data_IF_188021422165
#
_entry.id   IF_188021422165
#
_cell.length_a   1.000
_cell.length_b   1.000
_cell.length_c   1.000
_cell.angle_alpha   90.00
_cell.angle_beta   90.00
_cell.angle_gamma   90.00
#
_symmetry.space_group_name_H-M   'P 1'
#
loop_
_entity.id
_entity.type
_entity.pdbx_description
1 polymer ?
#
# COMPACT_ATOMS: atom_id res chain seq x y z
N UNK A 1 -4.70 -23.05 15.04
CA UNK A 1 -3.19 -24.39 15.07
C UNK A 1 -2.83 -25.01 14.13
N UNK A 2 -1.69 -24.62 13.71
CA UNK A 2 -0.42 -24.34 12.69
C UNK A 2 0.61 -24.64 12.94
N UNK A 3 0.75 -25.00 14.21
CA UNK A 3 1.81 -25.58 14.87
C UNK A 3 2.49 -27.06 14.57
N UNK A 4 1.56 -27.35 13.65
CA UNK A 4 1.99 -28.68 12.75
C UNK A 4 2.15 -28.27 11.95
N UNK A 5 3.01 -29.14 10.27
CA UNK A 5 2.68 -28.84 8.85
C UNK A 5 1.30 -29.67 8.37
N UNK A 6 0.56 -28.49 7.73
CA UNK A 6 -0.44 -28.71 6.97
C UNK A 6 -0.23 -28.75 5.50
N UNK A 7 0.51 -29.05 4.81
CA UNK A 7 1.30 -29.38 3.59
C UNK A 7 2.68 -28.97 3.24
N UNK A 8 3.20 -30.28 2.41
CA UNK A 8 4.37 -30.16 2.09
C UNK A 8 4.73 -29.60 0.50
N UNK A 9 5.34 -28.32 0.25
CA UNK A 9 5.39 -27.69 -0.92
C UNK A 9 6.37 -28.76 -1.71
N UNK A 10 5.95 -28.77 -2.79
CA UNK A 10 6.80 -29.88 -3.39
C UNK A 10 8.27 -29.69 -4.07
N UNK A 11 8.39 -27.59 -3.86
CA UNK A 11 9.36 -27.44 -4.44
C UNK A 11 9.64 -26.86 -3.30
N UNK A 12 11.07 -26.04 -3.40
CA UNK A 12 11.94 -25.01 -1.93
C UNK A 12 11.50 -23.86 -2.39
N UNK A 13 11.48 -23.08 -1.13
CA UNK A 13 10.98 -22.03 -1.18
C UNK A 13 11.88 -20.84 -1.88
N UNK A 14 11.32 -20.59 -3.06
CA UNK A 14 12.30 -19.33 -3.40
C UNK A 14 12.73 -18.27 -2.70
N UNK A 15 12.53 -18.00 -1.55
CA UNK A 15 12.68 -17.23 -0.27
C UNK A 15 11.51 -16.30 0.93
N UNK A 16 11.45 -15.95 1.49
CA UNK A 16 10.25 -15.16 2.50
C UNK A 16 10.37 -13.99 1.92
N UNK A 17 8.65 -13.23 1.66
CA UNK A 17 8.55 -12.35 1.40
C UNK A 17 9.27 -10.83 2.03
N UNK A 18 9.64 -9.70 1.76
CA UNK A 18 10.28 -8.52 2.33
C UNK A 18 11.67 -9.29 2.35
N UNK A 19 12.06 -9.97 2.17
CA UNK A 19 13.82 -10.26 1.93
C UNK A 19 14.50 -9.80 0.76
N UNK A 20 15.60 -9.48 0.08
CA UNK A 20 16.34 -9.33 -0.74
C UNK A 20 16.65 -10.56 -2.03
N UNK A 21 15.74 -10.11 -2.92
CA UNK A 21 15.98 -11.41 -4.01
C UNK A 21 17.24 -11.44 -4.46
N UNK A 22 18.48 -10.16 -4.54
CA UNK A 22 19.73 -10.31 -5.41
C UNK A 22 20.86 -9.77 -4.21
N UNK A 23 21.94 -9.53 -4.61
CA UNK A 23 23.06 -9.12 -3.85
C UNK A 23 23.43 -7.63 -4.81
N UNK A 24 22.45 -7.18 -5.90
CA UNK A 24 22.78 -5.95 -6.66
C UNK A 24 22.45 -4.83 -5.45
N UNK A 25 22.90 -3.46 -6.10
CA UNK A 25 22.61 -2.71 -5.69
C UNK A 25 21.09 -1.96 -5.32
N UNK A 26 20.84 -1.14 -3.72
CA UNK A 26 19.94 -1.19 -2.99
C UNK A 26 20.29 0.34 -2.65
N UNK A 27 19.12 1.16 -2.71
CA UNK A 27 18.81 2.22 -2.13
C UNK A 27 17.77 2.38 -1.22
N UNK A 28 17.71 3.22 0.02
CA UNK A 28 17.08 3.78 1.16
C UNK A 28 16.44 4.91 0.88
N UNK A 29 15.40 4.97 1.58
CA UNK A 29 14.50 6.46 1.87
C UNK A 29 15.16 7.30 2.86
N UNK A 30 15.99 8.30 2.37
CA UNK A 30 16.77 8.72 3.72
C UNK A 30 15.74 9.42 4.69
N UNK A 31 16.03 9.00 5.67
CA UNK A 31 15.59 9.37 7.16
C UNK A 31 15.58 10.90 7.24
N UNK A 32 14.89 11.72 8.09
CA UNK A 32 14.70 13.08 8.50
C UNK A 32 16.07 13.49 9.79
N UNK A 33 15.60 14.04 10.68
CA UNK A 33 16.05 14.51 11.37
C UNK A 33 16.08 13.36 12.77
N UNK A 34 16.45 12.33 12.30
CA UNK A 34 16.33 11.26 13.21
C UNK A 34 15.86 9.94 12.48
N UNK A 35 15.21 8.93 13.03
CA UNK A 35 14.90 7.64 12.50
C UNK A 35 13.60 7.61 11.72
N UNK A 36 13.40 6.45 11.17
CA UNK A 36 11.84 5.99 10.57
C UNK A 36 11.80 5.39 11.58
N UNK A 37 9.84 5.39 12.05
CA UNK A 37 9.65 4.73 13.29
C UNK A 37 8.15 3.64 12.80
N UNK A 38 8.00 2.86 12.97
CA UNK A 38 6.78 2.28 13.00
C UNK A 38 5.59 2.97 13.95
N UNK A 39 4.38 3.18 13.18
CA UNK A 39 3.30 3.49 13.54
C UNK A 39 2.44 3.15 14.23
N UNK A 40 1.75 3.09 15.51
CA UNK A 40 1.01 3.31 16.54
C UNK A 40 0.44 1.74 16.23
N UNK A 41 -0.35 1.24 14.74
CA UNK A 41 -0.40 -0.12 14.58
C UNK A 41 0.44 -0.93 13.91
N UNK A 42 2.03 -1.26 13.95
CA UNK A 42 2.86 -1.67 13.08
C UNK A 42 3.07 -1.26 12.09
N UNK A 43 4.17 -2.09 11.32
CA UNK A 43 4.19 -1.79 9.44
C UNK A 43 4.34 -3.20 9.46
N UNK A 44 3.72 -3.72 8.40
CA UNK A 44 3.94 -5.22 8.10
C UNK A 44 5.13 -4.86 6.63
N UNK A 45 5.50 -6.05 6.73
CA UNK A 45 6.95 -6.62 5.86
C UNK A 45 6.48 -7.22 4.41
N UNK A 46 6.96 -6.79 3.49
CA UNK A 46 7.19 -7.54 2.41
C UNK A 46 6.07 -6.76 1.18
N UNK A 47 5.18 -5.93 2.33
CA UNK A 47 4.32 -4.82 1.68
C UNK A 47 4.75 -3.26 1.32
N UNK A 48 4.95 -2.05 0.86
CA UNK A 48 4.93 -1.09 0.50
C UNK A 48 4.47 0.20 2.07
N UNK A 49 5.20 1.10 2.71
CA UNK A 49 4.44 2.33 3.32
C UNK A 49 4.69 3.51 3.40
N UNK A 50 4.45 4.17 4.33
CA UNK A 50 3.93 5.78 3.64
C UNK A 50 4.93 6.40 5.08
N UNK A 51 5.96 7.37 5.13
CA UNK A 51 6.64 7.87 6.40
C UNK A 51 6.07 9.05 6.30
N UNK A 52 5.33 9.49 7.18
CA UNK A 52 5.22 11.25 7.26
C UNK A 52 6.53 11.77 7.24
N UNK A 53 6.53 13.24 6.33
CA UNK A 53 7.81 14.03 6.54
C UNK A 53 7.81 15.05 7.58
N UNK A 54 7.40 14.94 8.38
CA UNK A 54 7.21 15.98 9.54
C UNK A 54 7.67 15.04 10.81
N UNK A 55 6.78 13.81 10.75
CA UNK A 55 7.20 13.40 11.74
C UNK A 55 8.11 11.78 11.87
N UNK A 56 8.83 11.22 10.96
CA UNK A 56 9.30 10.19 10.47
C UNK A 56 8.12 9.18 10.61
N UNK A 57 7.18 9.13 11.19
CA UNK A 57 6.27 7.85 11.44
C UNK A 57 5.46 7.24 10.34
N UNK A 58 6.06 5.66 10.20
CA UNK A 58 5.69 5.16 9.02
C UNK A 58 4.41 4.37 9.15
N UNK A 59 3.44 4.21 7.85
CA UNK A 59 2.22 3.43 8.19
C UNK A 59 2.19 2.65 6.75
N UNK A 60 1.44 1.65 6.96
CA UNK A 60 1.03 0.49 5.96
C UNK A 60 0.06 1.27 4.74
N UNK A 61 -0.90 2.47 5.68
CA UNK A 61 -1.98 2.97 4.77
C UNK A 61 -1.41 4.43 3.99
N UNK A 62 -1.49 4.71 3.38
CA UNK A 62 -1.27 6.45 2.62
C UNK A 62 -1.53 7.35 3.83
N UNK A 63 -1.10 8.01 4.83
CA UNK A 63 -1.50 9.15 4.95
C UNK A 63 -2.59 10.36 4.81
N UNK A 64 -3.37 11.06 5.43
CA UNK A 64 -3.85 12.27 4.81
C UNK A 64 -2.44 13.81 4.85
N UNK A 65 -1.39 13.66 4.34
CA UNK A 65 -0.26 14.31 4.52
C UNK A 65 -0.30 14.81 3.07
N UNK A 66 0.13 16.27 2.93
CA UNK A 66 1.10 16.89 2.15
C UNK A 66 1.74 16.48 1.40
N UNK A 67 2.77 15.76 2.40
CA UNK A 67 4.10 15.35 1.22
C UNK A 67 4.37 13.76 2.64
N UNK A 68 4.38 12.69 1.89
CA UNK A 68 5.15 11.50 2.75
C UNK A 68 6.03 11.07 1.62
N UNK A 69 6.98 10.18 2.19
CA UNK A 69 7.69 9.39 1.73
C UNK A 69 6.98 8.49 1.35
N UNK A 70 7.89 7.45 0.76
CA UNK A 70 7.15 5.98 0.33
C UNK A 70 8.48 4.97 -0.68
N UNK A 71 8.02 3.72 0.64
CA UNK A 71 8.74 2.87 -0.05
C UNK A 71 8.56 1.47 0.51
N UNK A 72 9.29 0.65 0.13
CA UNK A 72 9.09 -0.87 0.26
C UNK A 72 9.39 -1.74 1.41
N UNK A 73 9.20 -2.17 2.68
CA UNK A 73 9.15 -2.54 4.17
C UNK A 73 10.13 -3.93 3.57
N UNK A 74 11.34 -3.80 4.14
CA UNK A 74 12.72 -5.45 4.09
C UNK A 74 11.81 -5.77 5.67
N UNK A 75 12.63 -6.62 5.53
CA UNK A 75 12.85 -7.38 6.59
C UNK A 75 13.92 -7.34 7.44
N UNK A 76 14.05 -6.69 8.17
CA UNK A 76 15.32 -6.00 8.86
C UNK A 76 15.30 -6.35 10.57
N UNK A 77 14.30 -6.77 10.63
CA UNK A 77 13.99 -6.92 12.07
C UNK A 77 13.54 -8.11 12.61
N UNK A 78 14.47 -8.38 13.95
CA UNK A 78 14.74 -9.82 14.55
C UNK A 78 13.37 -10.21 15.16
N UNK A 79 12.83 -11.19 14.96
CA UNK A 79 11.77 -12.02 15.14
C UNK A 79 11.49 -12.05 17.18
N UNK A 80 10.84 -10.68 16.82
CA UNK A 80 9.60 -10.37 17.70
C UNK A 80 8.61 -11.17 17.86
N UNK A 81 7.84 -11.75 18.00
CA UNK A 81 6.38 -11.96 18.21
C UNK A 81 5.74 -11.76 19.45
N UNK A 82 4.67 -10.40 19.63
CA UNK A 82 4.35 -10.47 20.46
C UNK A 82 2.63 -10.79 20.95
N UNK A 83 2.04 -11.50 19.67
CA UNK A 83 1.09 -11.82 19.62
C UNK A 83 0.49 -13.40 20.61
N UNK A 84 0.50 -12.82 21.51
CA UNK A 84 -0.27 -14.45 22.50
C UNK A 84 -0.75 -15.59 21.35
N UNK A 85 0.32 -16.58 21.67
CA UNK A 85 -0.06 -17.67 20.41
C UNK A 85 0.17 -17.47 19.10
N UNK A 86 0.88 -16.20 18.70
CA UNK A 86 1.66 -16.38 17.95
C UNK A 86 2.83 -17.28 17.28
N UNK A 87 2.77 -17.94 15.82
CA UNK A 87 3.45 -18.58 15.62
C UNK A 87 4.41 -17.88 13.84
N UNK A 88 4.06 -17.11 13.64
CA UNK A 88 4.96 -16.14 12.71
C UNK A 88 4.22 -15.25 13.04
N UNK A 89 5.14 -13.87 12.45
CA UNK A 89 4.70 -12.34 11.91
C UNK A 89 5.14 -11.73 11.31
N UNK A 90 4.94 -11.14 10.06
CA UNK A 90 5.39 -10.06 9.42
C UNK A 90 5.22 -8.42 9.79
N UNK A 91 4.61 -8.51 11.00
CA UNK A 91 4.50 -6.92 11.37
C UNK A 91 5.58 -6.70 12.15
N UNK A 92 6.17 -5.59 12.23
CA UNK A 92 7.19 -4.57 12.44
C UNK A 92 6.16 -4.00 14.07
N UNK A 93 6.46 -4.23 15.42
CA UNK A 93 6.04 -3.51 16.47
C UNK A 93 5.83 -1.93 16.38
N UNK A 94 5.03 -1.39 16.57
CA UNK A 94 5.29 0.19 17.11
C UNK A 94 6.03 0.71 17.62
N UNK A 95 6.52 1.28 17.30
CA UNK A 95 7.70 2.43 18.43
C UNK A 95 8.99 1.71 17.67
N UNK A 96 9.49 0.59 16.72
CA UNK A 96 10.43 0.34 16.59
C UNK A 96 11.24 0.94 15.22
N UNK A 97 12.57 1.08 14.91
CA UNK A 97 12.85 1.47 13.68
C UNK A 97 12.64 0.75 12.58
N UNK A 98 12.07 1.50 11.21
CA UNK A 98 11.96 0.85 10.08
C UNK A 98 13.05 1.57 9.14
N UNK A 99 13.87 0.38 7.85
CA UNK A 99 14.19 0.80 6.54
C UNK A 99 13.37 1.16 5.46
N UNK A 100 13.00 2.05 5.22
CA UNK A 100 12.38 2.14 3.44
C UNK A 100 12.88 1.97 2.55
N UNK A 101 13.12 1.08 1.81
CA UNK A 101 13.72 1.17 0.54
C UNK A 101 12.86 1.55 -0.61
N UNK A 102 13.47 2.30 -1.86
CA UNK A 102 12.73 3.19 -2.92
C UNK A 102 13.78 1.99 -3.84
N UNK A 103 14.93 1.41 -3.49
CA UNK A 103 15.48 0.61 -5.13
C UNK A 103 15.76 -0.44 -4.25
N UNK A 104 16.48 -1.34 -5.46
CA UNK A 104 16.93 -2.77 -5.00
C UNK A 104 15.58 -3.98 -6.10
N UNK A 105 15.49 -5.50 -5.26
CA UNK A 105 15.18 -6.29 -6.14
C UNK A 105 14.64 -7.23 -4.79
N UNK A 106 13.51 -7.50 -4.19
CA UNK A 106 12.73 -8.03 -3.47
C UNK A 106 12.18 -8.95 -3.44
N UNK A 107 12.03 -10.21 -2.78
CA UNK A 107 10.98 -11.16 -2.95
C UNK A 107 9.14 -10.72 -1.76
N UNK A 108 8.48 -11.22 -3.21
CA UNK A 108 7.02 -10.29 -2.56
C UNK A 108 6.19 -11.97 -2.67
N UNK A 109 5.34 -11.81 -2.12
CA UNK A 109 4.05 -12.61 -2.20
C UNK A 109 3.13 -12.13 -3.31
N UNK A 110 2.61 -13.48 -4.54
CA UNK A 110 2.26 -12.97 -5.54
C UNK A 110 0.68 -12.99 -5.02
N UNK A 111 0.12 -11.61 -5.71
CA UNK A 111 -1.70 -11.30 -5.28
C UNK A 111 -2.58 -12.23 -5.86
N UNK A 112 -4.14 -12.10 -5.41
CA UNK A 112 -4.63 -12.97 -5.85
C UNK A 112 -4.89 -13.32 -7.31
N UNK A 113 -4.06 -12.70 -8.01
CA UNK A 113 -3.93 -12.65 -9.95
C UNK A 113 -3.25 -13.38 -10.27
N UNK A 114 -2.03 -13.74 -9.04
CA UNK A 114 -0.74 -14.58 -9.80
C UNK A 114 0.36 -13.10 -10.07
N UNK A 115 1.43 -13.13 -10.91
CA UNK A 115 1.88 -12.42 -11.63
C UNK A 115 2.75 -12.73 -12.90
N UNK A 116 2.19 -11.67 -13.75
CA UNK A 116 3.14 -11.91 -15.53
C UNK A 116 4.63 -11.26 -15.22
N UNK A 117 5.60 -11.62 -16.02
CA UNK A 117 6.95 -10.93 -16.38
C UNK A 117 6.37 -9.56 -16.65
N UNK A 118 7.13 -8.45 -16.51
CA UNK A 118 6.99 -7.35 -16.86
C UNK A 118 5.68 -6.08 -16.73
N UNK A 119 4.65 -6.82 -15.53
CA UNK A 119 3.91 -6.41 -15.39
C UNK A 119 4.39 -4.91 -13.98
N UNK A 120 3.49 -3.95 -13.76
CA UNK A 120 3.79 -3.32 -13.08
C UNK A 120 3.28 -3.44 -11.87
N UNK A 121 4.32 -2.92 -10.59
CA UNK A 121 4.16 -3.18 -9.16
C UNK A 121 2.93 -1.36 -8.83
N UNK A 122 2.26 -2.39 -7.99
CA UNK A 122 1.07 -0.83 -7.41
C UNK A 122 1.12 -0.99 -6.13
N UNK A 123 0.73 -0.15 -5.08
CA UNK A 123 1.18 -0.24 -3.95
C UNK A 123 -0.64 0.45 -3.48
N UNK A 124 -1.74 -0.39 -2.97
CA UNK A 124 -2.60 0.03 -2.84
C UNK A 124 -2.24 1.33 -1.49
N UNK A 125 -3.21 2.20 -1.92
CA UNK A 125 -3.26 3.20 -0.31
C UNK A 125 -4.03 2.68 0.54
N UNK A 126 -4.74 2.03 0.98
CA UNK A 126 -5.30 1.34 2.26
C UNK A 126 -4.31 0.85 3.27
N UNK A 127 -3.09 0.13 2.63
CA UNK A 127 -2.61 -0.82 3.53
C UNK A 127 -1.35 -1.44 3.07
N UNK A 128 -0.71 -0.66 1.41
CA UNK A 128 -0.01 -0.94 0.86
C UNK A 128 0.56 -2.12 0.28
N UNK A 129 -0.60 -3.50 0.42
CA UNK A 129 -0.55 -4.67 -0.12
C UNK A 129 -0.33 -3.94 -1.77
N UNK A 130 0.43 -4.95 -2.58
CA UNK A 130 0.66 -4.48 -3.68
C UNK A 130 -0.54 -5.31 -4.93
N UNK A 131 -0.86 -4.87 -6.10
CA UNK A 131 -1.24 -5.06 -7.03
C UNK A 131 -0.40 -5.16 -8.05
N UNK A 132 -0.81 -6.16 -8.89
CA UNK A 132 0.42 -6.38 -10.42
C UNK A 132 -1.31 -5.49 -11.29
N UNK A 133 -0.38 -4.97 -12.36
CA UNK A 133 -1.12 -4.67 -13.91
C UNK A 133 -0.47 -4.21 -14.80
N UNK A 134 -1.22 -3.52 -15.68
CA UNK A 134 -0.62 -2.32 -16.83
C UNK A 134 0.10 -1.30 -16.38
N UNK A 135 1.96 -1.06 -16.61
CA UNK A 135 2.24 0.41 -16.23
C UNK A 135 1.13 1.59 -17.10
N UNK A 136 1.14 2.66 -16.13
CA UNK A 136 0.31 3.87 -16.41
C UNK A 136 -0.71 3.49 -16.40
N UNK A 137 -1.46 2.36 -16.02
CA UNK A 137 -3.41 2.07 -16.18
C UNK A 137 -3.61 1.82 -14.16
N UNK A 138 -3.27 2.59 -13.35
CA UNK A 138 -3.30 1.77 -11.76
C UNK A 138 -4.68 1.82 -11.70
N UNK A 139 -5.02 0.63 -10.86
CA UNK A 139 -6.55 -0.14 -10.43
C UNK A 139 -7.54 1.13 -9.91
N UNK A 140 -8.99 1.23 -10.29
CA UNK A 140 -9.46 2.36 -10.18
C UNK A 140 -10.48 1.39 -9.69
N UNK A 141 -11.73 2.32 -8.92
CA UNK A 141 -13.22 1.50 -8.42
C UNK A 141 -13.81 2.58 -8.50
N UNK A 142 -15.26 2.23 -8.93
CA UNK A 142 -16.47 3.17 -9.18
C UNK A 142 -17.62 3.09 -7.99
N UNK A 143 -17.98 4.25 -7.65
CA UNK A 143 -19.01 4.09 -7.08
C UNK A 143 -19.90 5.47 -6.71
N UNK A 144 -21.22 5.46 -6.57
CA UNK A 144 -21.57 6.97 -5.77
C UNK A 144 -21.28 7.28 -5.12
N UNK A 145 -21.47 8.80 -4.99
CA UNK A 145 -21.15 9.90 -3.68
C UNK A 145 -22.45 10.59 -3.74
N UNK A 146 -22.45 11.17 -2.82
CA UNK A 146 -23.19 12.53 -2.62
C UNK A 146 -22.44 13.50 -2.70
N UNK A 147 -22.23 14.49 -3.50
CA UNK A 147 -21.73 15.99 -3.38
C UNK A 147 -22.73 16.82 -2.85
N UNK A 148 -22.20 17.98 -2.28
CA UNK A 148 -23.04 19.11 -2.32
C UNK A 148 -22.17 20.49 -2.38
N UNK A 149 -22.56 21.29 -3.81
CA UNK A 149 -21.86 22.48 -3.88
C UNK A 149 -21.32 23.28 -3.12
N UNK A 150 -20.04 23.77 -3.10
CA UNK A 150 -19.46 24.73 -2.27
C UNK A 150 -19.06 23.94 -0.68
N UNK A 151 -19.15 22.80 -0.85
CA UNK A 151 -18.55 21.66 0.23
C UNK A 151 -17.65 20.47 -0.13
N UNK A 152 -16.96 20.53 1.03
CA UNK A 152 -15.99 19.25 0.81
C UNK A 152 -16.26 17.74 1.56
N UNK A 153 -17.24 18.33 2.03
CA UNK A 153 -17.62 16.74 2.79
C UNK A 153 -18.78 16.04 1.34
N UNK A 154 -18.59 15.01 1.47
CA UNK A 154 -19.14 13.92 0.90
C UNK A 154 -20.09 12.67 1.31
N UNK A 155 -20.90 12.21 1.22
CA UNK A 155 -21.29 10.79 1.77
C UNK A 155 -20.89 9.71 0.89
N UNK A 156 -20.99 8.54 1.25
CA UNK A 156 -20.70 7.27 0.49
C UNK A 156 -21.26 6.12 1.19
N UNK A 157 -21.65 4.66 0.48
CA UNK A 157 -21.22 3.62 0.97
C UNK A 157 -20.67 3.07 0.80
N UNK A 158 -19.90 3.10 2.13
CA UNK A 158 -18.30 1.71 2.45
C UNK A 158 -18.51 0.56 1.77
N UNK A 159 -19.59 -0.09 1.89
CA UNK A 159 -19.86 -1.59 1.24
C UNK A 159 -19.46 -1.32 0.07
N UNK A 160 -20.07 -0.67 -0.90
CA UNK A 160 -19.75 -0.51 -2.21
C UNK A 160 -18.40 0.49 -2.76
N UNK A 161 -17.78 1.02 -1.94
CA UNK A 161 -16.77 1.94 -2.24
C UNK A 161 -15.66 2.10 -1.07
N UNK A 162 -14.96 1.89 -0.80
CA UNK A 162 -13.69 1.81 0.08
C UNK A 162 -12.65 3.02 -0.12
N UNK A 163 -12.69 3.91 0.54
CA UNK A 163 -12.23 5.54 0.55
C UNK A 163 -10.97 5.40 1.41
N UNK A 164 -9.99 5.64 0.97
CA UNK A 164 -8.56 6.35 2.03
C UNK A 164 -8.08 7.26 2.05
N UNK A 165 -7.48 8.32 2.98
CA UNK A 165 -6.84 9.29 2.55
C UNK A 165 -5.93 9.41 1.23
N UNK A 166 -5.06 10.20 0.84
CA UNK A 166 -4.92 10.97 -0.37
C UNK A 166 -5.04 9.86 -1.83
N UNK A 167 -5.94 9.40 -1.85
CA UNK A 167 -6.76 8.63 -3.16
C UNK A 167 -7.57 9.48 -4.01
N UNK A 168 -6.95 9.61 -5.08
CA UNK A 168 -7.56 10.41 -6.28
C UNK A 168 -8.94 10.23 -6.47
N UNK A 169 -9.23 11.23 -6.61
CA UNK A 169 -10.69 10.94 -6.99
C UNK A 169 -11.49 11.73 -8.36
N UNK A 170 -12.13 11.27 -8.93
CA UNK A 170 -12.95 12.34 -10.53
C UNK A 170 -13.97 11.56 -10.52
N UNK A 171 -14.95 13.28 -10.75
CA UNK A 171 -16.27 12.56 -11.64
C UNK A 171 -17.05 13.95 -11.78
N UNK A 172 -18.25 13.87 -11.73
CA UNK A 172 -18.95 15.17 -12.51
C UNK A 172 -19.21 15.80 -11.17
N UNK A 173 -18.78 17.10 -10.57
CA UNK A 173 -18.79 17.89 -9.45
C UNK A 173 -17.91 17.46 -8.61
N UNK A 174 -16.78 16.69 -8.62
CA UNK A 174 -15.30 16.42 -8.30
C UNK A 174 -14.17 17.61 -9.12
N UNK A 175 -13.78 18.72 -8.19
CA UNK A 175 -12.27 19.26 -8.69
C UNK A 175 -11.73 18.12 -9.31
N UNK A 176 -11.02 18.67 -10.81
CA UNK A 176 -9.63 18.23 -11.02
C UNK A 176 -8.71 17.81 -10.00
N UNK A 177 -7.80 16.62 -9.93
CA UNK A 177 -7.33 16.35 -9.37
C UNK A 177 -7.19 16.76 -7.77
N UNK A 178 -8.57 16.82 -7.35
CA UNK A 178 -9.65 16.64 -6.22
C UNK A 178 -8.76 15.14 -5.46
N UNK A 179 -8.32 14.73 -4.01
CA UNK A 179 -7.70 13.55 -3.39
C UNK A 179 -9.13 13.81 -2.25
N UNK A 180 -9.12 12.31 -1.78
CA UNK A 180 -9.64 12.37 -0.40
C UNK A 180 -8.80 12.46 0.60
N UNK A 181 -9.45 13.71 1.54
CA UNK A 181 -8.72 14.08 2.51
C UNK A 181 -8.76 13.08 3.86
N UNK A 182 -10.03 13.37 4.41
CA UNK A 182 -10.61 12.44 5.51
C UNK A 182 -11.73 11.12 5.21
N UNK A 183 -11.66 10.26 5.93
CA UNK A 183 -12.70 9.34 6.15
C UNK A 183 -13.45 9.28 7.41
N UNK A 184 -14.56 9.14 7.10
CA UNK A 184 -14.86 8.62 8.01
C UNK A 184 -16.03 7.02 8.05
N UNK A 185 -15.30 5.64 7.50
CA UNK A 185 -16.33 4.87 7.00
C UNK A 185 -17.12 4.32 8.01
N UNK A 186 -17.19 4.20 9.19
CA UNK A 186 -18.62 4.31 9.99
C UNK A 186 -19.83 5.33 9.72
N UNK A 187 -19.71 6.44 9.60
CA UNK A 187 -20.61 7.39 9.24
C UNK A 187 -20.90 7.49 7.91
N UNK A 188 -20.34 6.29 6.77
CA UNK A 188 -20.02 6.80 5.60
C UNK A 188 -19.64 8.40 4.99
N UNK A 189 -18.99 9.07 5.47
CA UNK A 189 -18.64 10.08 5.40
C UNK A 189 -17.15 10.79 5.09
N UNK A 190 -16.66 11.29 4.17
CA UNK A 190 -15.29 11.68 3.70
C UNK A 190 -15.80 12.98 3.26
N UNK A 191 -14.29 13.71 3.16
CA UNK A 191 -13.74 15.17 2.89
C UNK A 191 -12.82 15.23 1.59
N UNK A 192 -12.93 16.26 0.63
CA UNK A 192 -12.47 16.02 -0.35
C UNK A 192 -11.30 17.67 -0.13
N UNK A 193 -9.99 17.06 -0.94
CA UNK A 193 -8.93 17.89 -1.04
C UNK A 193 -9.65 19.35 -1.29
N UNK A 194 -10.51 19.50 -1.83
CA UNK A 194 -11.52 21.17 -2.70
C UNK A 194 -12.60 20.99 -2.41
N UNK A 195 -13.71 21.81 -2.72
CA UNK A 195 -14.65 22.00 -2.89
C UNK A 195 -15.80 21.20 -4.03
N UNK A 196 -16.90 20.58 -3.58
CA UNK A 196 -17.56 20.13 -4.60
C UNK A 196 -18.55 21.55 -4.99
N UNK A 197 -18.03 20.70 -6.78
CA UNK A 197 -18.46 22.11 -7.96
C UNK A 197 -20.39 21.88 -8.16
N UNK A 198 -20.74 20.79 -7.43
CA UNK A 198 -22.07 20.57 -8.06
C UNK A 198 -22.55 19.96 -6.68
N UNK A 199 -24.09 19.84 -6.63
CA UNK A 199 -25.08 19.24 -5.71
C UNK A 199 -25.44 17.98 -6.37
N UNK A 200 -25.44 16.38 -6.12
CA UNK A 200 -26.01 15.87 -6.66
C UNK A 200 -25.46 13.95 -6.20
N UNK A 201 -25.97 12.92 -6.59
CA UNK A 201 -25.29 11.28 -6.34
C UNK A 201 -24.56 10.71 -7.97
N UNK A 202 -23.31 11.52 -8.09
CA UNK A 202 -22.67 11.48 -9.22
C UNK A 202 -21.56 10.23 -8.99
N UNK A 203 -21.56 9.40 -10.39
CA UNK A 203 -20.53 8.26 -10.56
C UNK A 203 -19.33 9.06 -10.29
N UNK A 204 -18.19 8.78 -8.72
CA UNK A 204 -17.25 8.94 -8.85
C UNK A 204 -16.36 7.66 -8.84
N UNK A 205 -14.89 7.81 -9.45
CA UNK A 205 -14.05 6.92 -10.13
C UNK A 205 -12.86 7.19 -9.70
N UNK A 206 -12.48 6.60 -8.25
CA UNK A 206 -11.65 6.49 -7.30
C UNK A 206 -10.34 5.24 -7.56
N UNK A 207 -8.87 6.10 -7.77
CA UNK A 207 -7.76 5.92 -8.03
C UNK A 207 -7.32 4.86 -6.58
N UNK A 208 -7.21 3.45 -6.21
CA UNK A 208 -7.06 2.79 -5.50
C UNK A 208 -5.29 2.25 -4.65
N UNK A 209 -4.80 2.68 -5.90
CA UNK A 209 -2.98 2.34 -5.89
C UNK A 209 -2.08 3.56 -6.54
N UNK A 210 -0.89 3.00 -5.98
CA UNK A 210 -0.10 4.46 -6.36
C UNK A 210 0.74 3.28 -6.98
N UNK A 211 1.19 3.77 -8.23
CA UNK A 211 2.15 3.45 -9.46
C UNK A 211 3.79 3.75 -8.72
N UNK A 212 4.25 2.04 -8.56
CA UNK A 212 5.59 2.47 -8.14
C UNK A 212 6.92 2.48 -9.11
N UNK A 213 8.50 2.55 -8.66
CA UNK A 213 8.72 2.12 -9.88
C UNK A 213 9.47 0.61 -10.22
N UNK A 214 8.99 0.05 -9.41
CA UNK A 214 8.76 -1.70 -9.45
C UNK A 214 8.32 -2.07 -10.89
N UNK A 215 9.38 -3.77 -11.19
CA UNK A 215 8.17 -4.12 -12.18
C UNK A 215 8.71 -5.92 -11.68
N UNK A 216 7.45 -6.66 -12.30
CA UNK A 216 7.51 -7.79 -11.96
C UNK A 216 8.59 -8.79 -12.78
N UNK A 217 9.52 -9.33 -12.24
CA UNK A 217 10.71 -10.11 -12.68
C UNK A 217 10.49 -11.62 -13.22
N UNK A 218 9.78 -12.53 -12.22
CA UNK A 218 9.41 -13.46 -12.17
C UNK A 218 7.88 -13.85 -12.71
N UNK A 219 7.15 -14.85 -13.18
CA UNK A 219 6.23 -15.28 -12.96
C UNK A 219 5.59 -16.39 -12.07
N UNK A 220 4.14 -16.43 -11.66
CA UNK A 220 3.84 -17.17 -10.59
C UNK A 220 2.32 -17.02 -10.41
N UNK A 221 1.46 -17.77 -10.00
CA UNK A 221 0.01 -17.97 -9.48
C UNK A 221 -0.18 -17.28 -7.91
N UNK A 222 -1.58 -17.32 -7.36
CA UNK A 222 -1.60 -16.52 -6.68
C UNK A 222 -0.70 -17.43 -5.29
N UNK A 223 -0.09 -16.62 -4.19
CA UNK A 223 0.48 -17.43 -3.10
C UNK A 223 1.40 -17.83 -3.50
N UNK A 224 2.35 -17.72 -4.49
CA UNK A 224 3.91 -17.84 -4.91
C UNK A 224 4.84 -16.57 -4.80
N UNK A 225 6.04 -16.71 -4.31
CA UNK A 225 6.72 -16.00 -4.23
C UNK A 225 7.79 -15.75 -5.70
N UNK A 226 7.21 -14.04 -5.80
CA UNK A 226 7.66 -13.55 -7.10
C UNK A 226 9.15 -12.34 -6.46
N UNK A 227 9.88 -12.28 -8.01
CA UNK A 227 10.83 -11.50 -7.57
C UNK A 227 10.21 -10.12 -7.97
N UNK A 228 10.08 -8.90 -7.79
CA UNK A 228 10.45 -7.42 -7.64
C UNK A 228 11.72 -6.81 -8.27
N UNK A 229 11.59 -5.99 -9.03
CA UNK A 229 13.55 -4.93 -8.99
C UNK A 229 12.61 -3.94 -9.79
N UNK A 230 13.59 -3.53 -9.27
CA UNK A 230 13.27 -1.35 -9.87
C UNK A 230 14.08 -1.10 -11.20
N UNK A 231 15.36 -2.44 -10.66
CA UNK A 231 15.95 -2.39 -12.71
C UNK A 231 15.49 -2.59 -13.55
N UNK A 232 16.19 -2.10 -14.88
CA UNK A 232 15.48 -2.84 -16.10
C UNK A 232 16.12 -4.30 -16.11
N UNK A 233 15.20 -5.07 -17.44
CA UNK A 233 16.06 -6.36 -18.12
C UNK A 233 16.97 -5.37 -19.22
#
# INVERSE_FOLDING_TARGET
MAGFQTSVSRNLALGVAGDFATSGPYSTVPALSGELTAGPSGVTVGVFAWADDNTGVVTNGKPNLASTRFGFVGREQRSLITTFLGEASLAVNAGFGITLYDGGAYFITAPSGGGTIGQKVFAKYVDGTIVLGTAGSPPTTTGTIGTTNGSANITYTPASLTLNPGMPISGTGIPAGATVATVNAVAGTATLSANATATGSPTATVTTAYETRFFVKTAGVAGDILIISHMGF
#
